data_IF_408010909134
#
_entry.id   IF_408010909134
#
_cell.length_a   1.000
_cell.length_b   1.000
_cell.length_c   1.000
_cell.angle_alpha   90.00
_cell.angle_beta   90.00
_cell.angle_gamma   90.00
#
_symmetry.space_group_name_H-M   'P 1'
#
loop_
_entity.id
_entity.type
_entity.pdbx_description
1 polymer ?
#
# COMPACT_ATOMS: atom_id res chain seq x y z
N UNK A 1 12.51 29.66 -16.57
CA UNK A 1 10.63 29.17 -17.08
C UNK A 1 10.73 28.57 -15.85
N UNK A 2 9.11 29.16 -15.02
CA UNK A 2 7.93 28.79 -13.97
C UNK A 2 7.66 27.27 -14.89
N UNK A 3 7.75 26.46 -14.26
CA UNK A 3 6.30 25.38 -14.26
C UNK A 3 4.87 25.82 -13.76
N UNK A 4 4.17 25.64 -14.91
CA UNK A 4 2.97 25.91 -14.90
C UNK A 4 1.68 25.29 -13.38
N UNK A 5 1.10 25.70 -13.26
CA UNK A 5 0.71 25.44 -12.14
C UNK A 5 -0.60 24.61 -12.02
N UNK A 6 -0.74 24.24 -13.38
CA UNK A 6 -1.22 22.69 -13.91
C UNK A 6 -0.35 21.36 -13.77
N UNK A 7 1.25 21.63 -14.20
CA UNK A 7 1.71 21.05 -14.53
C UNK A 7 2.04 20.25 -12.89
N UNK A 8 2.30 21.39 -12.28
CA UNK A 8 2.40 20.88 -10.31
C UNK A 8 1.56 20.30 -9.67
N UNK A 9 0.40 20.97 -9.81
CA UNK A 9 -0.72 19.80 -9.25
C UNK A 9 -1.05 18.35 -9.64
N UNK A 10 -0.33 18.81 -11.75
CA UNK A 10 -0.66 16.77 -11.80
C UNK A 10 0.51 16.16 -10.87
N UNK A 11 1.59 16.85 -11.43
CA UNK A 11 2.91 15.97 -10.34
C UNK A 11 2.79 15.92 -9.21
N UNK A 12 1.92 16.58 -8.31
CA UNK A 12 1.34 15.53 -7.04
C UNK A 12 0.56 14.12 -6.66
N UNK A 13 -0.16 14.25 -8.14
CA UNK A 13 -0.75 12.84 -7.35
C UNK A 13 0.03 11.62 -8.72
N UNK A 14 1.09 12.14 -9.68
CA UNK A 14 2.05 11.25 -9.87
C UNK A 14 2.98 10.46 -8.67
N UNK A 15 3.04 11.20 -8.01
CA UNK A 15 3.94 10.69 -6.90
C UNK A 15 3.16 10.89 -5.13
N UNK A 16 2.04 10.07 -4.75
CA UNK A 16 1.62 10.13 -3.79
C UNK A 16 2.78 9.86 -2.93
N UNK A 17 3.10 10.64 -1.52
CA UNK A 17 3.57 10.46 -0.20
C UNK A 17 3.01 9.00 0.58
N UNK A 18 2.22 9.29 1.10
CA UNK A 18 1.56 8.48 2.66
C UNK A 18 0.13 7.65 1.65
N UNK A 19 -0.16 8.51 0.77
CA UNK A 19 -1.98 8.13 0.60
C UNK A 19 -1.94 8.42 -0.85
N UNK A 20 -2.77 7.06 -1.51
CA UNK A 20 -3.33 6.71 -2.82
C UNK A 20 -5.01 7.19 -2.64
N UNK A 21 -5.33 7.71 -3.68
CA UNK A 21 -6.46 8.15 -3.92
C UNK A 21 -7.12 7.27 -5.23
N UNK A 22 -8.82 7.24 -5.30
CA UNK A 22 -9.03 6.67 -6.69
C UNK A 22 -8.49 7.10 -7.64
N UNK A 23 -8.25 6.30 -9.05
CA UNK A 23 -7.52 6.73 -10.05
C UNK A 23 -6.24 6.33 -10.28
N UNK A 24 -5.57 6.49 -9.19
CA UNK A 24 -3.82 6.43 -9.17
C UNK A 24 -4.08 4.58 -9.10
N UNK A 25 -2.67 5.23 -9.24
CA UNK A 25 -1.37 4.23 -9.52
C UNK A 25 -0.10 3.99 -9.32
N UNK A 26 0.81 3.51 -8.88
CA UNK A 26 1.87 3.01 -8.10
C UNK A 26 2.60 2.09 -8.78
N UNK A 27 3.50 2.85 -10.17
CA UNK A 27 4.46 1.81 -10.41
C UNK A 27 5.53 1.21 -9.59
N UNK A 28 5.93 0.38 -10.54
CA UNK A 28 7.92 -0.13 -9.56
C UNK A 28 8.53 0.74 -9.38
N UNK A 29 9.20 0.39 -8.43
CA UNK A 29 10.01 1.46 -7.68
C UNK A 29 9.81 2.64 -6.93
N UNK A 30 8.49 2.91 -7.11
CA UNK A 30 7.64 4.08 -6.51
C UNK A 30 7.29 3.32 -5.25
N UNK A 31 7.33 4.35 -4.35
CA UNK A 31 7.12 4.03 -2.71
C UNK A 31 5.59 5.00 -2.64
N UNK A 32 5.34 4.22 -1.31
CA UNK A 32 4.25 5.15 -0.50
C UNK A 32 5.27 5.42 1.10
N UNK A 33 5.81 6.20 1.46
CA UNK A 33 5.98 6.37 2.72
C UNK A 33 5.00 7.31 4.39
N UNK A 34 4.89 6.41 5.23
CA UNK A 34 4.19 7.07 6.33
C UNK A 34 4.64 8.46 6.69
N UNK A 35 3.75 8.86 7.18
CA UNK A 35 4.10 10.27 8.32
C UNK A 35 4.76 9.61 9.10
N UNK A 36 5.76 10.40 10.24
CA UNK A 36 6.30 10.09 11.01
C UNK A 36 5.61 10.24 12.70
N UNK A 37 4.03 10.52 12.77
CA UNK A 37 3.56 10.12 13.63
C UNK A 37 2.20 10.88 13.36
N UNK A 38 0.60 10.76 13.90
CA UNK A 38 -0.48 11.32 13.74
C UNK A 38 -0.21 12.64 13.36
N UNK A 39 0.25 13.44 14.25
CA UNK A 39 0.38 14.52 14.26
C UNK A 39 1.52 15.60 13.53
N UNK A 40 2.29 14.60 13.16
CA UNK A 40 3.98 15.16 12.33
C UNK A 40 3.79 14.39 10.68
N UNK A 41 3.29 15.39 9.62
CA UNK A 41 3.56 14.85 8.68
C UNK A 41 5.37 14.82 7.80
N UNK A 42 5.75 14.95 8.21
CA UNK A 42 7.07 14.40 8.47
C UNK A 42 7.48 13.04 7.57
N UNK A 43 8.54 12.34 6.96
CA UNK A 43 8.96 11.10 6.68
C UNK A 43 8.81 10.27 7.69
N UNK A 44 7.84 9.29 7.54
CA UNK A 44 8.29 8.33 8.50
C UNK A 44 9.03 7.07 8.18
N UNK A 45 9.33 6.20 9.21
CA UNK A 45 9.94 4.56 8.89
C UNK A 45 8.97 3.39 8.32
N UNK A 46 8.08 3.86 7.94
CA UNK A 46 7.38 2.57 7.27
C UNK A 46 6.97 3.18 6.09
N UNK A 47 7.56 1.82 4.95
CA UNK A 47 7.25 2.36 3.70
C UNK A 47 6.52 1.27 3.02
N UNK A 48 6.16 1.37 2.02
CA UNK A 48 5.22 0.15 0.56
C UNK A 48 5.53 0.83 -0.38
N UNK A 49 6.30 -0.48 -1.11
CA UNK A 49 7.03 -0.32 -1.84
C UNK A 49 6.72 -1.57 -3.28
N UNK A 50 6.64 -1.14 -4.23
CA UNK A 50 6.70 -2.08 -5.62
C UNK A 50 8.06 -2.72 -6.19
N UNK A 51 8.64 -3.20 -5.68
CA UNK A 51 10.23 -3.81 -5.98
C UNK A 51 9.87 -4.42 -7.62
N UNK A 52 11.09 -3.78 -8.03
CA UNK A 52 11.83 -4.29 -9.60
C UNK A 52 11.12 -5.60 -9.87
N UNK A 53 11.24 -6.73 -8.97
CA UNK A 53 10.87 -8.30 -9.09
C UNK A 53 9.38 -8.30 -9.28
N UNK A 54 8.59 -6.78 -8.80
CA UNK A 54 7.11 -7.13 -9.43
C UNK A 54 6.48 -7.88 -7.44
N UNK A 55 7.13 -7.90 -6.39
CA UNK A 55 6.76 -7.99 -5.18
C UNK A 55 6.22 -6.71 -4.80
N UNK A 56 4.74 -6.50 -4.19
CA UNK A 56 5.11 -5.36 -3.43
C UNK A 56 4.83 -5.84 -2.08
N UNK A 57 6.03 -5.01 -1.24
CA UNK A 57 6.37 -5.51 0.24
C UNK A 57 5.52 -4.11 1.04
N UNK A 58 5.39 -4.10 2.45
CA UNK A 58 5.51 -3.30 3.39
C UNK A 58 6.94 -3.49 4.34
N UNK A 59 7.61 -2.59 4.52
CA UNK A 59 8.81 -2.37 5.26
C UNK A 59 9.12 -1.06 6.08
N UNK A 60 10.14 -1.28 6.69
CA UNK A 60 10.47 -0.26 7.43
C UNK A 60 11.84 0.03 6.93
N UNK A 61 11.82 1.73 7.17
CA UNK A 61 13.21 1.82 6.69
C UNK A 61 14.54 2.47 7.60
N UNK A 62 15.70 2.60 8.03
CA UNK A 62 16.15 3.06 8.28
C UNK A 62 16.70 5.19 7.86
N UNK A 63 16.42 5.42 8.85
CA UNK A 63 16.40 7.08 8.69
C UNK A 63 17.40 7.26 9.39
N UNK A 64 18.25 8.47 8.33
CA UNK A 64 18.09 9.24 7.41
C UNK A 64 18.84 8.51 5.93
N UNK A 65 18.93 7.19 6.01
CA UNK A 65 19.72 6.21 5.11
C UNK A 65 18.65 5.33 4.49
N UNK A 66 17.65 5.76 4.34
CA UNK A 66 16.45 5.31 3.40
C UNK A 66 16.83 3.78 3.50
N UNK A 67 17.58 2.75 4.19
CA UNK A 67 17.99 1.77 3.76
C UNK A 67 16.36 0.70 4.23
N UNK A 68 16.53 -0.29 3.40
CA UNK A 68 14.72 -0.75 3.59
C UNK A 68 15.49 -2.32 4.59
N UNK A 69 14.36 -2.48 5.57
CA UNK A 69 14.37 -3.61 6.37
C UNK A 69 14.03 -4.49 6.17
N UNK A 70 13.72 -5.89 6.49
CA UNK A 70 13.34 -6.87 6.22
C UNK A 70 11.84 -6.59 6.26
N UNK A 71 11.02 -7.07 5.04
CA UNK A 71 9.80 -7.06 4.88
C UNK A 71 8.90 -7.33 6.07
N UNK A 72 7.65 -6.90 6.56
CA UNK A 72 7.06 -7.49 7.39
C UNK A 72 5.39 -7.80 6.58
N UNK A 73 5.63 -7.13 5.32
CA UNK A 73 4.59 -7.92 4.60
C UNK A 73 4.88 -8.41 2.96
N UNK A 74 4.41 -9.39 2.44
CA UNK A 74 4.75 -8.98 0.83
C UNK A 74 3.92 -10.19 0.19
N UNK A 75 3.46 -9.15 -1.25
CA UNK A 75 1.94 -10.00 -1.85
C UNK A 75 2.35 -11.36 -2.36
N UNK A 76 3.91 -11.65 -2.74
CA UNK A 76 4.16 -12.96 -3.58
C UNK A 76 3.62 -13.12 -4.85
N UNK A 77 3.86 -11.65 -5.44
CA UNK A 77 3.22 -11.04 -6.93
C UNK A 77 4.99 -11.51 -7.43
N UNK A 78 5.94 -11.55 -7.26
CA UNK A 78 7.11 -12.12 -7.86
C UNK A 78 7.40 -13.33 -8.93
N UNK A 79 8.04 -13.44 -10.08
CA UNK A 79 8.71 -14.91 -10.16
C UNK A 79 8.42 -14.59 -11.73
N UNK A 80 7.46 -15.72 -12.08
CA UNK A 80 7.20 -15.41 -13.96
C UNK A 80 6.23 -14.87 -14.28
N UNK A 81 5.15 -14.06 -13.64
CA UNK A 81 4.55 -13.09 -14.25
C UNK A 81 4.67 -11.75 -13.23
N UNK A 82 5.56 -11.56 -12.96
CA UNK A 82 5.54 -10.12 -11.81
C UNK A 82 4.80 -9.01 -12.02
N UNK A 83 4.78 -8.76 -10.94
CA UNK A 83 3.63 -7.20 -10.78
C UNK A 83 4.26 -6.15 -11.32
N UNK A 84 3.53 -4.94 -11.83
CA UNK A 84 4.03 -4.07 -12.59
C UNK A 84 3.37 -2.49 -11.98
N UNK A 85 2.00 -2.65 -11.30
CA UNK A 85 1.65 -1.38 -11.04
C UNK A 85 0.39 -2.28 -9.96
N UNK A 86 0.26 -1.40 -9.01
CA UNK A 86 -0.64 -1.22 -7.76
C UNK A 86 -1.96 0.09 -8.15
N UNK A 87 -2.81 -0.83 -8.48
CA UNK A 87 -3.92 -0.38 -8.65
C UNK A 87 -5.18 0.43 -7.84
N UNK A 88 -5.67 1.63 -7.85
CA UNK A 88 -6.71 1.72 -7.13
C UNK A 88 -8.04 2.98 -7.60
N UNK A 89 -8.54 1.80 -8.25
CA UNK A 89 -9.18 2.35 -9.15
C UNK A 89 -10.39 2.90 -8.46
N UNK A 90 -11.61 3.81 -9.64
CA UNK A 90 -13.13 4.69 -9.16
C UNK A 90 -13.70 4.17 -8.51
N UNK A 91 -13.73 2.80 -8.45
CA UNK A 91 -15.10 1.91 -7.69
C UNK A 91 -13.98 0.95 -6.45
N UNK A 92 -13.12 2.36 -6.22
CA UNK A 92 -12.60 1.76 -4.72
C UNK A 92 -11.44 0.04 -4.81
N UNK A 93 -11.54 -0.22 -5.77
CA UNK A 93 -10.28 -1.98 -6.27
C UNK A 93 -9.29 -1.62 -5.82
N UNK A 94 -8.52 -2.02 -5.19
CA UNK A 94 -6.87 -2.10 -4.68
C UNK A 94 -6.52 -3.37 -5.28
N UNK A 95 -5.58 -3.35 -6.19
CA UNK A 95 -4.93 -4.36 -6.42
C UNK A 95 -3.73 -4.00 -7.08
N UNK A 96 -3.34 -5.38 -7.18
CA UNK A 96 -2.01 -5.75 -7.59
C UNK A 96 -2.05 -6.01 -9.36
N UNK A 97 -1.14 -5.61 -10.13
CA UNK A 97 -1.35 -6.04 -11.76
C UNK A 97 -0.22 -6.43 -12.30
N UNK A 98 -0.34 -8.05 -12.74
CA UNK A 98 0.64 -8.53 -12.80
C UNK A 98 0.60 -8.78 -14.46
N UNK A 99 2.24 -8.62 -15.02
CA UNK A 99 2.02 -8.52 -16.55
C UNK A 99 1.49 -9.73 -17.34
N UNK A 100 1.15 -10.70 -16.77
CA UNK A 100 -0.13 -11.78 -17.55
C UNK A 100 -1.79 -10.96 -17.49
N UNK A 101 -1.50 -9.80 -17.20
CA UNK A 101 -2.82 -9.59 -16.87
C UNK A 101 -4.12 -9.66 -15.62
N UNK A 102 -3.07 -10.99 -14.98
CA UNK A 102 -4.23 -11.46 -13.45
C UNK A 102 -3.92 -10.28 -12.48
N UNK A 103 -5.34 -9.63 -12.09
CA UNK A 103 -5.55 -8.58 -10.38
C UNK A 103 -4.84 -9.62 -9.36
N UNK A 104 -4.23 -9.02 -8.55
CA UNK A 104 -4.20 -9.95 -7.38
C UNK A 104 -4.71 -8.75 -6.27
N UNK A 105 -6.04 -9.44 -5.95
CA UNK A 105 -6.68 -8.30 -4.94
C UNK A 105 -5.80 -7.69 -3.96
N UNK A 106 -5.84 -7.03 -3.17
CA UNK A 106 -5.29 -6.63 -1.57
C UNK A 106 -6.17 -6.11 -1.06
N UNK A 107 -7.32 -6.34 -1.16
CA UNK A 107 -8.76 -6.04 -0.36
C UNK A 107 -10.13 -6.50 -1.59
N UNK A 108 -10.44 -7.70 -0.63
CA UNK A 108 -11.59 -9.05 -1.64
C UNK A 108 -12.74 -8.08 -1.11
N UNK A 109 -13.69 -7.09 -1.35
CA UNK A 109 -14.60 -6.85 -1.11
C UNK A 109 -14.62 -4.67 -0.64
N UNK A 110 -14.95 -4.19 -1.12
CA UNK A 110 -15.63 -2.71 -0.60
C UNK A 110 -17.32 -2.65 -0.47
N UNK A 111 -17.62 -3.45 0.23
CA UNK A 111 -19.10 -3.27 0.62
C UNK A 111 -19.76 -2.09 0.31
N UNK A 112 -19.82 -1.03 0.20
CA UNK A 112 -20.36 0.38 -0.06
C UNK A 112 -20.08 0.92 -1.37
N UNK A 113 -20.93 1.63 -2.24
CA UNK A 113 -20.82 2.12 -3.58
C UNK A 113 -19.82 2.97 -3.69
N UNK A 114 -19.10 3.57 -4.63
CA UNK A 114 -17.81 4.17 -4.49
C UNK A 114 -19.12 5.82 -5.16
N UNK A 115 -20.24 5.64 -5.26
CA UNK A 115 -21.57 6.56 -4.95
C UNK A 115 -21.47 7.63 -4.32
N UNK A 116 -21.45 6.30 -2.95
CA UNK A 116 -21.88 6.70 -1.80
C UNK A 116 -20.86 7.42 -1.24
N UNK A 117 -19.72 6.95 -0.92
CA UNK A 117 -18.44 7.02 -0.05
C UNK A 117 -17.26 7.82 -0.93
N UNK A 118 -16.85 9.00 -0.51
CA UNK A 118 -15.30 8.98 -1.03
C UNK A 118 -14.05 7.89 -0.22
N UNK A 119 -13.16 7.73 -0.76
CA UNK A 119 -12.17 6.68 -0.28
C UNK A 119 -10.54 6.87 -0.58
N UNK A 120 -9.75 6.58 0.62
CA UNK A 120 -8.51 6.98 0.36
C UNK A 120 -7.37 5.55 0.88
N UNK A 121 -6.48 5.34 0.42
CA UNK A 121 -6.11 4.30 0.81
C UNK A 121 -4.59 5.24 1.78
N UNK A 122 -4.30 5.05 2.59
CA UNK A 122 -3.22 5.68 3.73
C UNK A 122 -2.50 4.38 4.38
N UNK A 123 -0.76 4.53 3.81
CA UNK A 123 0.35 3.67 4.99
C UNK A 123 0.34 4.88 6.22
N UNK A 124 -0.54 4.58 7.66
CA UNK A 124 -0.30 5.15 7.94
C UNK A 124 1.20 5.50 9.56
N UNK A 125 0.82 5.84 10.53
CA UNK A 125 2.46 5.97 11.16
C UNK A 125 2.71 4.84 11.75
N UNK A 126 1.81 4.02 12.01
CA UNK A 126 2.21 2.87 13.06
C UNK A 126 2.31 1.66 11.95
N UNK A 127 2.34 1.75 10.80
CA UNK A 127 2.44 0.91 9.88
C UNK A 127 1.74 0.01 9.34
N UNK A 128 0.37 0.82 9.22
CA UNK A 128 -0.84 -0.33 8.84
C UNK A 128 -1.21 0.56 7.47
N UNK A 129 -1.41 0.14 6.09
CA UNK A 129 -1.83 0.37 4.77
C UNK A 129 -3.52 0.42 4.53
N UNK A 130 -4.32 1.55 4.99
CA UNK A 130 -5.42 1.21 5.82
C UNK A 130 -6.24 1.69 4.45
N UNK A 131 -7.88 1.35 4.02
CA UNK A 131 -8.25 2.30 3.63
C UNK A 131 -9.57 2.84 4.67
N UNK A 132 -9.39 4.27 4.26
CA UNK A 132 -10.46 4.67 4.50
C UNK A 132 -11.94 5.04 3.45
N UNK A 133 -12.94 5.30 4.30
CA UNK A 133 -14.22 5.72 3.59
C UNK A 133 -15.01 6.79 4.27
N UNK A 134 -15.40 7.76 3.42
CA UNK A 134 -16.30 8.56 4.33
C UNK A 134 -17.46 9.32 3.17
N UNK A 135 -18.35 8.91 4.08
CA UNK A 135 -20.15 9.31 3.12
C UNK A 135 -19.80 10.59 2.51
N UNK A 136 -21.15 10.69 1.41
CA UNK A 136 -21.13 12.08 0.42
C UNK A 136 -22.21 12.62 0.77
N UNK A 137 -22.65 11.63 1.42
CA UNK A 137 -24.42 12.31 2.12
C UNK A 137 -24.39 12.52 3.70
N UNK A 138 -24.71 13.95 4.01
CA UNK A 138 -25.24 14.49 5.26
C UNK A 138 -26.91 14.76 4.92
N UNK A 139 -27.82 13.14 5.06
CA UNK A 139 -29.34 13.74 5.53
C UNK A 139 -29.27 14.49 6.79
N UNK A 140 -28.93 15.32 6.97
CA UNK A 140 -30.02 16.55 8.18
C UNK A 140 -29.07 16.08 9.28
N UNK A 141 -28.89 15.10 9.79
CA UNK A 141 -28.36 14.32 11.02
C UNK A 141 -26.90 13.77 11.17
N UNK A 142 -25.92 14.24 10.88
CA UNK A 142 -24.97 13.70 10.89
C UNK A 142 -23.85 13.21 12.13
N UNK A 143 -23.84 11.62 12.42
CA UNK A 143 -23.81 11.16 13.02
C UNK A 143 -21.89 10.80 12.25
N UNK A 144 -20.97 11.18 13.13
CA UNK A 144 -19.99 10.45 12.59
C UNK A 144 -19.82 9.07 12.29
N UNK A 145 -19.85 7.97 11.33
CA UNK A 145 -19.40 6.92 11.16
C UNK A 145 -18.00 6.95 10.35
N UNK A 146 -17.27 6.78 11.43
CA UNK A 146 -16.04 6.36 10.75
C UNK A 146 -16.01 4.65 10.94
N UNK A 147 -16.28 4.43 9.60
CA UNK A 147 -15.95 2.87 9.17
C UNK A 147 -14.27 2.70 8.72
N UNK A 148 -13.36 2.94 9.45
CA UNK A 148 -11.89 3.11 9.25
C UNK A 148 -11.81 1.14 8.67
N UNK A 149 -12.54 0.89 7.23
CA UNK A 149 -11.91 -0.73 7.35
C UNK A 149 -10.44 -0.85 6.53
N UNK A 150 -10.15 -1.57 8.16
CA UNK A 150 -8.42 -2.25 8.11
C UNK A 150 -8.34 -2.76 7.00
N UNK A 151 -7.50 -3.12 6.31
CA UNK A 151 -7.27 -3.73 5.21
C UNK A 151 -5.75 -4.20 6.46
N UNK A 152 -5.87 -5.36 6.88
CA UNK A 152 -5.63 -5.80 7.15
C UNK A 152 -4.84 -7.06 6.30
N UNK A 153 -3.61 -6.56 5.52
CA UNK A 153 -2.90 -7.60 4.27
C UNK A 153 -2.36 -8.39 5.39
N UNK A 154 -3.00 -9.71 5.19
CA UNK A 154 -2.61 -10.77 6.08
C UNK A 154 -1.42 -11.14 6.00
N UNK A 155 -0.33 -11.28 6.78
CA UNK A 155 0.96 -11.93 6.58
C UNK A 155 1.08 -12.97 6.28
N UNK A 156 1.42 -13.55 4.78
CA UNK A 156 1.87 -14.98 4.76
C UNK A 156 2.82 -15.53 5.23
N UNK A 157 3.22 -15.65 6.20
CA UNK A 157 3.93 -15.95 6.32
C UNK A 157 4.66 -17.30 5.61
N UNK A 158 5.40 -17.26 4.73
CA UNK A 158 6.36 -18.11 4.28
C UNK A 158 7.54 -18.18 4.80
N UNK A 159 7.66 -18.62 5.74
CA UNK A 159 8.79 -19.65 6.18
C UNK A 159 8.28 -21.31 6.78
N UNK A 160 8.25 -21.99 6.14
CA UNK A 160 7.85 -23.37 6.58
C UNK A 160 9.45 -24.02 7.05
N UNK A 161 10.15 -24.86 7.60
CA UNK A 161 11.35 -24.72 7.98
C UNK A 161 12.38 -25.83 6.98
N UNK A 162 13.70 -25.54 7.03
CA UNK A 162 14.48 -26.31 6.70
C UNK A 162 14.53 -27.69 7.89
N UNK A 163 13.93 -28.66 7.51
CA UNK A 163 13.92 -29.78 7.57
C UNK A 163 15.59 -30.11 6.83
N UNK A 164 16.13 -31.07 7.99
CA UNK A 164 16.93 -32.15 7.52
C UNK A 164 18.19 -31.94 7.24
N UNK A 165 19.28 -31.02 7.89
CA UNK A 165 20.88 -32.32 8.31
C UNK A 165 21.40 -31.69 9.55
N UNK A 166 21.30 -31.86 10.24
CA UNK A 166 22.10 -32.52 11.93
C UNK A 166 21.45 -34.03 12.13
N UNK A 167 22.78 -35.12 11.85
CA UNK A 167 23.19 -35.96 12.54
C UNK A 167 24.43 -36.61 11.87
N UNK A 168 25.47 -36.84 12.80
CA UNK A 168 26.04 -36.43 13.89
C UNK A 168 27.45 -36.71 14.33
N UNK A 169 28.14 -35.82 14.87
CA UNK A 169 29.48 -36.07 15.43
C UNK A 169 29.63 -36.59 16.81
N UNK A 170 30.33 -37.55 16.92
CA UNK A 170 31.22 -38.42 17.93
C UNK A 170 29.98 -39.46 18.44
N UNK A 171 30.43 -40.60 18.23
CA UNK A 171 31.57 -41.72 19.22
C UNK A 171 31.31 -42.64 18.49
#
# INVERSE_FOLDING_TARGET
MGLSIAVLWMMSFKNPTDTMLPSQILERELFLSSRQSETNITKGKFRMVLQSDGNLVLTTINLPSDHLNDPYYASNTAGASPAFQVVFNESAYLFVLRENNTRSLLKSTVTASAEDFYYRVTLDFDGFFILYSYPKASNGDAKLIQVAVSVVLTVSAASTPREGQFVNALA
#
